data_IF_063717001454
#
_entry.id   IF_063717001454
#
_cell.length_a   1.000
_cell.length_b   1.000
_cell.length_c   1.000
_cell.angle_alpha   90.00
_cell.angle_beta   90.00
_cell.angle_gamma   90.00
#
_symmetry.space_group_name_H-M   'P 1'
#
loop_
_entity.id
_entity.type
_entity.pdbx_description
1 polymer ?
#
# COMPACT_ATOMS: atom_id res chain seq x y z
N UNK A 1 13.06 40.73 -70.80
CA UNK A 1 13.35 40.91 -68.86
C UNK A 1 11.68 41.11 -68.81
N UNK A 2 11.62 40.20 -67.34
CA UNK A 2 10.62 40.42 -66.43
C UNK A 2 9.20 39.67 -67.46
N UNK A 3 8.68 38.72 -67.02
CA UNK A 3 8.27 39.07 -65.41
C UNK A 3 8.34 37.04 -65.42
N UNK A 4 8.81 36.32 -64.31
CA UNK A 4 8.85 35.45 -63.47
C UNK A 4 7.94 35.77 -62.16
N UNK A 5 6.76 35.52 -62.54
CA UNK A 5 6.14 35.26 -61.33
C UNK A 5 4.73 35.00 -61.55
N UNK A 6 4.10 33.27 -61.51
CA UNK A 6 3.34 33.17 -60.47
C UNK A 6 2.41 31.34 -60.96
N UNK A 7 3.88 30.53 -60.25
CA UNK A 7 3.28 29.36 -59.92
C UNK A 7 3.32 29.31 -58.15
N UNK A 8 1.76 28.95 -57.88
CA UNK A 8 1.55 29.05 -56.52
C UNK A 8 -0.03 28.67 -56.49
N UNK A 9 -0.76 28.90 -57.32
CA UNK A 9 -2.00 28.39 -57.11
C UNK A 9 -2.74 26.63 -57.14
N UNK A 10 -1.94 25.97 -56.19
CA UNK A 10 -2.45 24.62 -56.22
C UNK A 10 -4.02 24.89 -55.50
N UNK A 11 -5.23 24.40 -56.52
CA UNK A 11 -6.28 24.38 -55.69
C UNK A 11 -6.68 23.84 -54.68
N UNK A 12 -6.66 24.97 -53.60
CA UNK A 12 -7.68 24.46 -52.33
C UNK A 12 -8.64 24.12 -52.39
N UNK A 13 -9.01 22.85 -52.82
CA UNK A 13 -9.97 22.09 -52.98
C UNK A 13 -10.75 22.64 -51.30
N UNK A 14 -11.36 23.83 -51.48
CA UNK A 14 -12.37 23.86 -50.55
C UNK A 14 -13.18 23.05 -49.64
N UNK A 15 -12.91 22.91 -48.27
CA UNK A 15 -13.08 20.94 -47.44
C UNK A 15 -14.16 21.82 -47.18
N UNK A 16 -15.89 21.86 -47.79
CA UNK A 16 -16.82 21.99 -47.45
C UNK A 16 -17.54 21.18 -46.55
N UNK A 17 -17.50 21.91 -45.04
CA UNK A 17 -17.29 20.79 -44.10
C UNK A 17 -19.21 20.44 -44.12
N UNK A 18 -19.90 21.34 -44.85
CA UNK A 18 -20.97 21.25 -45.15
C UNK A 18 -21.18 19.22 -45.96
N UNK A 19 -20.68 19.43 -46.55
CA UNK A 19 -21.12 17.87 -47.38
C UNK A 19 -20.64 16.70 -46.39
N UNK A 20 -19.54 16.91 -45.97
CA UNK A 20 -19.42 15.75 -44.43
C UNK A 20 -20.20 15.73 -43.89
N UNK A 21 -21.21 17.16 -43.32
CA UNK A 21 -22.39 16.48 -42.36
C UNK A 21 -23.26 16.32 -43.44
N UNK A 22 -23.87 16.22 -44.46
CA UNK A 22 -24.73 15.57 -45.17
C UNK A 22 -24.55 14.38 -45.41
N UNK A 23 -23.32 13.77 -45.88
CA UNK A 23 -23.14 12.22 -45.78
C UNK A 23 -23.19 11.39 -44.07
N UNK A 24 -22.89 12.44 -43.51
CA UNK A 24 -23.07 11.81 -41.83
C UNK A 24 -24.54 11.43 -41.57
N UNK A 25 -25.49 12.32 -42.35
CA UNK A 25 -26.74 12.71 -41.81
C UNK A 25 -27.41 11.29 -42.92
N UNK A 26 -27.11 11.19 -44.16
CA UNK A 26 -27.27 10.22 -44.83
C UNK A 26 -27.03 9.02 -44.31
N UNK A 27 -26.25 8.40 -43.02
CA UNK A 27 -25.86 7.23 -42.99
C UNK A 27 -26.28 7.41 -41.19
N UNK A 28 -26.84 8.10 -41.04
CA UNK A 28 -27.42 8.13 -39.20
C UNK A 28 -27.96 7.10 -39.00
N UNK A 29 -28.65 5.90 -39.60
CA UNK A 29 -29.34 4.95 -39.00
C UNK A 29 -27.77 3.65 -38.69
N UNK A 30 -26.88 3.99 -39.62
CA UNK A 30 -25.37 2.80 -39.40
C UNK A 30 -24.57 3.29 -38.26
N UNK A 31 -24.59 4.97 -37.53
CA UNK A 31 -24.00 5.67 -36.81
C UNK A 31 -24.88 5.24 -35.79
N UNK A 32 -26.16 5.57 -35.57
CA UNK A 32 -27.05 5.22 -34.43
C UNK A 32 -26.75 3.86 -34.07
N UNK A 33 -26.76 2.97 -35.31
CA UNK A 33 -26.49 1.36 -34.43
C UNK A 33 -25.18 0.93 -33.77
N UNK A 34 -24.19 1.48 -34.34
CA UNK A 34 -23.36 1.37 -33.98
C UNK A 34 -22.94 2.07 -32.49
N UNK A 35 -23.49 3.02 -32.12
CA UNK A 35 -23.74 3.82 -31.14
C UNK A 35 -24.08 3.29 -29.86
N UNK A 36 -25.46 2.72 -30.47
CA UNK A 36 -26.13 2.01 -29.56
C UNK A 36 -25.40 0.21 -29.23
N UNK A 37 -24.69 -0.16 -29.88
CA UNK A 37 -24.12 -1.63 -29.59
C UNK A 37 -22.71 -1.21 -28.64
N UNK A 38 -21.98 0.05 -28.91
CA UNK A 38 -21.23 0.38 -28.31
C UNK A 38 -21.80 1.13 -26.69
N UNK A 39 -22.72 1.86 -26.84
CA UNK A 39 -23.22 1.79 -25.26
C UNK A 39 -23.95 0.66 -24.74
N UNK A 40 -24.84 -0.23 -25.03
CA UNK A 40 -24.68 -1.80 -24.69
C UNK A 40 -24.00 -2.33 -24.05
N UNK A 41 -22.43 -2.71 -25.01
CA UNK A 41 -21.54 -3.03 -25.03
C UNK A 41 -20.87 -2.70 -23.35
N UNK A 42 -20.67 -1.20 -23.52
CA UNK A 42 -19.95 -0.53 -22.08
C UNK A 42 -20.89 -0.81 -20.95
N UNK A 43 -22.18 -0.80 -20.94
CA UNK A 43 -23.03 -0.88 -19.88
C UNK A 43 -23.20 -2.32 -19.62
N UNK A 44 -23.10 -3.37 -20.34
CA UNK A 44 -22.88 -4.80 -19.68
C UNK A 44 -21.78 -4.94 -19.01
N UNK A 45 -20.45 -4.66 -20.10
CA UNK A 45 -19.20 -4.56 -19.49
C UNK A 45 -19.02 -3.86 -17.67
N UNK A 46 -20.07 -2.68 -17.41
CA UNK A 46 -20.03 -1.88 -16.67
C UNK A 46 -20.89 -2.63 -15.09
N UNK A 47 -21.64 -3.36 -15.74
CA UNK A 47 -22.43 -4.27 -14.40
C UNK A 47 -21.70 -5.80 -14.84
N UNK A 48 -20.65 -5.68 -14.62
CA UNK A 48 -19.78 -6.72 -14.64
C UNK A 48 -18.74 -6.47 -13.88
N UNK A 49 -18.06 -5.28 -14.04
CA UNK A 49 -17.49 -4.72 -12.16
C UNK A 49 -17.83 -4.67 -10.88
N UNK A 50 -16.49 -5.35 -10.14
CA UNK A 50 -17.42 -5.47 -9.13
C UNK A 50 -17.02 -4.34 -8.45
N UNK A 51 -17.96 -3.81 -7.65
CA UNK A 51 -17.81 -2.75 -6.52
C UNK A 51 -16.46 -2.88 -5.87
N UNK A 52 -15.59 -2.27 -5.60
CA UNK A 52 -14.23 -2.38 -4.63
C UNK A 52 -14.86 -0.84 -3.61
N UNK A 53 -14.44 -0.97 -2.34
CA UNK A 53 -14.34 -0.35 -1.59
C UNK A 53 -13.06 0.06 -1.04
N UNK A 54 -12.59 1.00 -0.32
CA UNK A 54 -10.97 1.56 -0.23
C UNK A 54 -11.01 2.32 1.30
N UNK A 55 -10.42 1.51 2.10
CA UNK A 55 -10.61 1.84 3.24
C UNK A 55 -9.24 2.68 4.03
N UNK A 56 -8.92 3.36 4.33
CA UNK A 56 -7.74 4.89 4.68
C UNK A 56 -7.37 5.08 6.06
N UNK A 57 -6.45 4.02 6.55
CA UNK A 57 -6.32 4.75 8.17
C UNK A 57 -4.92 5.19 8.05
N UNK A 58 -4.68 6.64 9.08
CA UNK A 58 -3.64 7.21 9.00
C UNK A 58 -3.30 6.93 9.91
N UNK A 59 -1.61 6.95 10.23
CA UNK A 59 -0.66 6.40 11.37
C UNK A 59 -0.05 7.83 11.95
N UNK A 60 0.19 8.74 12.56
CA UNK A 60 1.54 9.72 12.89
C UNK A 60 2.65 8.39 13.89
N UNK A 61 3.76 8.22 13.65
CA UNK A 61 4.70 7.71 13.84
C UNK A 61 4.75 8.60 15.73
N UNK A 62 5.06 7.92 17.18
CA UNK A 62 5.52 8.73 18.03
C UNK A 62 5.81 10.21 17.94
N UNK A 63 5.94 11.14 18.43
CA UNK A 63 6.46 12.08 18.76
C UNK A 63 8.16 11.71 19.16
N UNK A 64 9.46 12.66 19.19
CA UNK A 64 10.48 12.27 19.47
C UNK A 64 11.02 12.33 21.07
N UNK A 65 9.92 12.59 21.78
CA UNK A 65 10.62 13.13 23.31
C UNK A 65 11.19 12.45 23.93
N UNK A 66 11.07 10.60 23.81
CA UNK A 66 12.23 9.47 24.46
C UNK A 66 12.69 8.74 23.90
N UNK A 67 12.67 8.91 22.68
CA UNK A 67 13.42 7.74 21.61
C UNK A 67 14.55 8.00 20.86
N UNK A 68 15.27 9.63 20.98
CA UNK A 68 16.32 10.13 19.95
C UNK A 68 17.24 9.52 20.32
N UNK A 69 17.60 8.79 21.53
CA UNK A 69 19.27 8.05 22.15
C UNK A 69 18.82 6.66 20.78
N UNK A 70 18.01 6.26 20.89
CA UNK A 70 17.40 4.34 20.45
C UNK A 70 17.61 4.61 18.69
N UNK A 71 16.98 5.47 18.26
CA UNK A 71 17.06 5.42 17.02
C UNK A 71 18.35 5.76 16.08
N UNK A 72 19.14 6.89 16.53
CA UNK A 72 20.30 7.03 16.51
C UNK A 72 21.42 5.93 16.67
N UNK A 73 21.10 5.07 17.93
CA UNK A 73 22.16 3.10 18.27
C UNK A 73 21.63 2.55 16.65
N UNK A 74 20.20 2.31 16.80
CA UNK A 74 19.78 1.68 15.50
C UNK A 74 20.42 1.92 14.08
N UNK A 75 20.49 2.98 13.49
CA UNK A 75 20.74 3.77 12.51
C UNK A 75 22.16 3.69 12.39
N UNK A 76 23.05 3.80 13.56
CA UNK A 76 24.30 3.87 13.98
C UNK A 76 25.05 2.22 13.65
N UNK A 77 23.58 1.23 14.53
CA UNK A 77 23.83 -0.49 13.99
C UNK A 77 23.92 -0.92 12.64
N UNK A 78 23.27 -0.40 11.66
CA UNK A 78 23.71 -0.66 10.36
C UNK A 78 24.35 -1.22 9.69
N UNK A 79 25.22 -1.92 8.97
CA UNK A 79 25.99 -2.13 7.96
C UNK A 79 26.23 -1.10 7.16
N UNK A 80 25.01 -0.32 6.82
CA UNK A 80 25.05 0.30 5.91
C UNK A 80 25.71 2.00 6.59
N UNK A 81 25.62 2.70 7.77
CA UNK A 81 26.38 3.37 8.64
C UNK A 81 27.53 3.41 8.36
N UNK A 82 28.43 2.34 8.67
CA UNK A 82 29.85 1.75 8.49
C UNK A 82 30.25 2.50 7.43
N UNK A 83 29.57 2.51 6.35
CA UNK A 83 29.86 3.28 4.96
C UNK A 83 29.74 4.47 4.71
N UNK A 84 29.50 5.34 5.98
CA UNK A 84 29.02 6.84 5.59
C UNK A 84 27.90 6.82 5.50
N UNK A 85 26.83 6.29 4.14
CA UNK A 85 25.52 6.49 4.05
C UNK A 85 24.24 6.44 5.00
N UNK A 86 24.72 7.53 5.38
CA UNK A 86 23.66 8.09 6.76
C UNK A 86 22.13 8.31 5.70
N UNK A 87 21.76 7.38 4.91
CA UNK A 87 20.29 7.66 4.33
C UNK A 87 19.23 7.71 5.46
N UNK A 88 18.50 8.73 5.72
CA UNK A 88 17.97 9.05 6.75
C UNK A 88 16.35 8.41 6.52
N UNK A 89 16.54 7.23 6.65
CA UNK A 89 15.39 6.06 6.57
C UNK A 89 14.78 6.86 8.22
N UNK A 90 13.42 7.58 7.50
CA UNK A 90 12.07 8.30 8.52
C UNK A 90 11.65 6.80 9.60
N UNK A 91 11.80 7.15 10.93
CA UNK A 91 10.94 6.12 11.53
C UNK A 91 9.49 5.72 10.98
N UNK A 92 9.15 6.50 10.29
CA UNK A 92 7.92 5.91 9.07
C UNK A 92 8.50 4.98 8.40
N UNK A 93 9.33 4.70 7.66
CA UNK A 93 10.22 3.87 6.58
C UNK A 93 9.99 2.55 7.27
N UNK A 94 10.86 2.38 8.26
CA UNK A 94 11.24 1.08 9.49
C UNK A 94 9.44 0.77 9.68
N UNK A 95 8.35 1.73 9.55
CA UNK A 95 7.18 1.49 10.19
C UNK A 95 6.54 0.97 8.98
N UNK A 96 6.91 1.47 7.58
CA UNK A 96 6.39 0.51 6.42
C UNK A 96 6.44 -0.34 6.10
N UNK A 97 7.89 -0.85 6.41
CA UNK A 97 8.68 -2.03 5.87
C UNK A 97 8.19 -3.08 7.39
N UNK A 98 7.87 -2.92 8.29
CA UNK A 98 7.54 -3.94 9.35
C UNK A 98 5.89 -4.03 8.96
N UNK A 99 5.16 -3.24 8.35
CA UNK A 99 3.93 -3.62 7.72
C UNK A 99 3.81 -4.02 6.35
N UNK A 100 5.06 -3.93 6.16
CA UNK A 100 5.19 -5.03 4.55
C UNK A 100 5.52 -6.34 4.98
N UNK A 101 6.19 -6.80 6.21
CA UNK A 101 6.60 -7.96 6.53
C UNK A 101 5.93 -8.89 6.47
N UNK A 102 6.46 -10.22 6.18
CA UNK A 102 5.34 -11.54 6.11
C UNK A 102 4.87 -11.65 7.63
N UNK A 103 5.53 -11.58 8.41
CA UNK A 103 4.92 -11.49 9.78
C UNK A 103 3.59 -10.70 9.93
N UNK A 104 3.63 -9.47 9.61
CA UNK A 104 2.33 -8.80 10.11
C UNK A 104 1.24 -9.26 8.76
N UNK A 105 1.66 -9.79 8.00
CA UNK A 105 0.48 -9.95 6.76
C UNK A 105 -0.18 -11.36 7.38
N UNK A 106 0.89 -12.10 7.58
CA UNK A 106 0.18 -13.41 8.21
C UNK A 106 -0.54 -13.28 9.16
N UNK A 107 -0.31 -12.79 10.16
CA UNK A 107 -1.38 -12.25 11.41
C UNK A 107 -2.12 -11.42 11.23
N UNK A 108 -2.41 -10.59 9.99
CA UNK A 108 -3.76 -10.18 9.07
C UNK A 108 -4.41 -11.48 8.97
N UNK A 109 -4.14 -12.10 8.16
CA UNK A 109 -4.94 -13.32 6.97
C UNK A 109 -5.14 -14.21 7.96
N UNK A 110 -4.69 -14.60 9.68
CA UNK A 110 -5.04 -15.83 9.89
C UNK A 110 -6.34 -15.01 11.27
N UNK A 111 -6.40 -13.68 10.95
CA UNK A 111 -7.55 -13.02 11.95
C UNK A 111 -8.85 -13.28 11.76
N UNK A 112 -9.79 -13.58 12.79
CA UNK A 112 -11.10 -13.36 12.45
C UNK A 112 -11.83 -12.60 12.31
N UNK A 113 -12.36 -11.73 11.36
CA UNK A 113 -13.20 -10.76 10.73
C UNK A 113 -14.50 -10.89 10.95
N UNK A 114 -15.41 -10.18 11.54
CA UNK A 114 -17.19 -10.10 10.92
C UNK A 114 -17.08 -9.72 10.24
N UNK A 115 -17.82 -10.06 9.29
CA UNK A 115 -18.56 -10.15 8.77
C UNK A 115 -20.14 -9.63 8.66
N UNK A 116 -20.77 -8.35 8.56
CA UNK A 116 -22.15 -8.42 8.36
C UNK A 116 -23.04 -8.98 7.21
N UNK A 117 -23.35 -10.19 7.04
CA UNK A 117 -24.35 -10.19 5.82
C UNK A 117 -25.72 -9.46 5.60
N UNK A 118 -25.69 -8.54 4.46
CA UNK A 118 -26.69 -7.99 4.42
C UNK A 118 -28.34 -9.52 4.27
N UNK A 119 -27.95 -10.05 4.46
CA UNK A 119 -28.74 -11.40 4.48
C UNK A 119 -29.34 -11.93 5.50
N UNK A 120 -28.95 -12.11 6.29
CA UNK A 120 -28.73 -12.36 8.32
C UNK A 120 -28.02 -11.34 9.17
N UNK A 121 -28.77 -11.48 10.21
CA UNK A 121 -28.55 -10.73 11.16
C UNK A 121 -27.54 -11.81 12.37
N UNK A 122 -26.98 -12.27 11.44
CA UNK A 122 -25.74 -13.31 12.02
C UNK A 122 -24.72 -12.64 11.71
N UNK A 123 -23.53 -12.26 12.49
CA UNK A 123 -22.35 -12.10 12.21
C UNK A 123 -21.10 -13.14 11.88
N UNK A 124 -21.41 -13.56 11.18
CA UNK A 124 -20.42 -14.85 10.10
C UNK A 124 -19.03 -14.11 10.46
N UNK A 125 -18.50 -15.01 11.76
CA UNK A 125 -16.54 -14.69 11.77
C UNK A 125 -16.03 -15.59 10.67
N UNK A 126 -15.16 -14.97 9.69
CA UNK A 126 -14.62 -15.33 8.26
C UNK A 126 -12.95 -14.95 8.65
N UNK A 127 -12.40 -15.76 8.46
CA UNK A 127 -11.06 -15.80 8.06
C UNK A 127 -10.70 -14.69 6.89
N UNK A 128 -9.49 -14.21 6.51
CA UNK A 128 -9.14 -13.64 5.02
C UNK A 128 -8.73 -14.84 3.78
N UNK A 129 -8.03 -16.02 4.68
CA UNK A 129 -8.37 -17.19 3.46
C UNK A 129 -9.32 -17.46 3.16
N UNK A 130 -10.03 -18.17 4.10
CA UNK A 130 -11.97 -18.22 3.49
C UNK A 130 -12.19 -17.08 2.87
N UNK A 131 -12.18 -15.86 3.09
CA UNK A 131 -12.67 -14.73 2.25
C UNK A 131 -12.12 -14.88 0.57
N UNK A 132 -11.03 -14.93 0.74
CA UNK A 132 -10.16 -15.50 -0.81
C UNK A 132 -10.23 -17.05 -1.56
N UNK A 133 -11.26 -17.75 -0.83
CA UNK A 133 -11.55 -19.27 -1.15
C UNK A 133 -10.10 -19.75 -1.31
N UNK A 134 -8.85 -19.16 -0.65
CA UNK A 134 -7.51 -19.66 -1.37
C UNK A 134 -6.68 -20.31 -0.09
N UNK A 135 -6.44 -22.19 0.30
CA UNK A 135 -5.91 -22.70 1.02
C UNK A 135 -4.15 -22.18 1.51
N UNK A 136 -3.95 -21.69 -0.06
CA UNK A 136 -2.75 -21.40 0.00
C UNK A 136 -2.15 -20.20 0.42
N UNK A 137 -1.62 -20.00 2.17
CA UNK A 137 -1.26 -18.92 2.37
C UNK A 137 -0.20 -17.77 1.57
N UNK A 138 1.07 -18.52 0.71
CA UNK A 138 1.52 -17.69 -0.33
C UNK A 138 0.31 -16.91 -1.24
N UNK A 139 -0.28 -17.31 -1.72
CA UNK A 139 -1.39 -17.01 -2.83
C UNK A 139 -2.28 -15.64 -1.92
N UNK A 140 -2.48 -16.15 -0.89
CA UNK A 140 -3.11 -15.07 -0.13
C UNK A 140 -2.58 -14.08 0.11
N UNK A 141 -1.50 -14.17 0.83
CA UNK A 141 -0.42 -13.31 1.01
C UNK A 141 -0.51 -12.13 -0.36
N UNK A 142 -0.27 -13.04 -1.60
CA UNK A 142 0.40 -12.20 -3.28
C UNK A 142 -0.94 -11.55 -3.31
N UNK A 143 -2.44 -11.30 -2.76
CA UNK A 143 -4.11 -10.90 -3.30
C UNK A 143 -3.84 -10.21 -2.20
N UNK A 144 -3.28 -10.23 -0.84
CA UNK A 144 -3.51 -9.12 0.46
C UNK A 144 -2.18 -8.18 -0.10
N UNK A 145 -1.68 -8.50 -0.48
CA UNK A 145 -0.44 -6.92 -1.33
C UNK A 145 -1.04 -6.12 -2.51
N UNK A 146 -1.73 -7.15 -3.17
CA UNK A 146 -2.23 -5.91 -4.17
C UNK A 146 -3.23 -5.33 -3.89
N UNK A 147 -4.33 -5.74 -2.83
CA UNK A 147 -5.41 -5.12 -2.46
C UNK A 147 -4.99 -4.25 -1.03
N UNK A 148 -3.20 -3.97 -0.76
CA UNK A 148 -3.09 -3.49 0.54
C UNK A 148 -1.81 -2.43 0.06
N UNK A 149 -2.24 -0.82 0.13
CA UNK A 149 -1.02 -0.13 -0.43
C UNK A 149 -1.39 0.93 1.02
N UNK A 150 0.34 0.53 1.37
CA UNK A 150 1.24 1.00 2.24
C UNK A 150 2.52 2.29 1.77
N UNK A 151 2.40 3.48 2.30
CA UNK A 151 3.08 4.54 2.23
C UNK A 151 3.14 5.39 3.35
N UNK A 152 4.51 6.19 3.17
CA UNK A 152 4.95 7.14 4.12
C UNK A 152 4.92 8.12 3.45
N UNK A 153 4.51 9.54 3.66
CA UNK A 153 4.64 11.09 3.71
C UNK A 153 5.93 11.14 4.10
N UNK A 154 6.44 12.61 3.32
CA UNK A 154 7.35 13.58 3.76
C UNK A 154 7.52 13.94 5.24
N UNK A 155 6.49 14.04 5.83
CA UNK A 155 6.17 14.53 7.50
C UNK A 155 6.32 13.42 8.07
N UNK A 156 6.23 11.81 7.35
CA UNK A 156 6.64 11.24 8.53
C UNK A 156 5.15 10.22 8.51
N UNK A 157 3.85 10.43 8.12
CA UNK A 157 2.58 10.03 8.51
C UNK A 157 2.69 9.05 7.21
N UNK A 158 1.90 7.75 7.66
CA UNK A 158 1.85 6.45 7.45
C UNK A 158 0.53 6.56 7.14
N UNK A 159 0.06 6.06 5.64
CA UNK A 159 -0.74 5.75 5.44
C UNK A 159 -1.14 4.44 5.05
N UNK A 160 -2.35 3.57 5.23
CA UNK A 160 -2.58 2.61 4.89
C UNK A 160 -3.60 2.30 4.36
N UNK A 161 -3.80 1.86 2.90
CA UNK A 161 -4.99 1.73 1.74
C UNK A 161 -5.47 0.12 1.39
N UNK A 162 -6.78 -0.35 2.17
CA UNK A 162 -7.36 -1.25 1.94
C UNK A 162 -8.28 -1.57 0.87
N UNK A 163 -7.95 -2.42 0.01
CA UNK A 163 -9.80 -2.26 -1.27
C UNK A 163 -9.63 -3.63 -1.17
N UNK A 164 -11.53 -4.06 -0.84
CA UNK A 164 -12.14 -5.46 -0.10
C UNK A 164 -13.74 -5.00 -0.96
N UNK A 165 -14.49 -5.80 -1.31
CA UNK A 165 -15.78 -5.89 -1.84
C UNK A 165 -16.76 -5.49 -0.79
N UNK A 166 -16.13 -5.37 0.55
CA UNK A 166 -17.14 -4.90 1.64
C UNK A 166 -16.35 -3.83 2.66
N UNK A 167 -16.78 -3.14 2.35
CA UNK A 167 -16.64 -1.22 3.57
C UNK A 167 -16.32 -1.70 4.74
N UNK A 168 -17.01 -2.43 5.56
CA UNK A 168 -16.99 -3.25 6.74
C UNK A 168 -16.01 -3.90 7.29
N UNK A 169 -15.08 -4.94 6.13
CA UNK A 169 -14.19 -6.02 6.12
C UNK A 169 -12.74 -5.12 5.59
N UNK A 170 -13.06 -4.31 4.98
CA UNK A 170 -12.36 -3.19 4.44
C UNK A 170 -11.53 -2.26 5.64
N UNK A 171 -12.82 -1.55 6.55
CA UNK A 171 -11.82 -1.08 7.70
C UNK A 171 -11.22 -1.95 8.85
N UNK A 172 -12.34 -3.14 8.84
CA UNK A 172 -11.66 -4.23 9.83
C UNK A 172 -10.16 -4.50 9.52
N UNK A 173 -9.70 -5.01 8.48
CA UNK A 173 -8.73 -5.14 7.93
C UNK A 173 -7.70 -4.17 7.97
N UNK A 174 -8.13 -3.28 7.72
CA UNK A 174 -7.12 -1.58 7.90
C UNK A 174 -6.85 -1.39 9.32
N UNK A 175 -7.79 -1.62 10.43
CA UNK A 175 -7.67 -1.48 11.54
C UNK A 175 -6.65 -2.61 12.03
N UNK A 176 -6.59 -3.83 11.38
CA UNK A 176 -5.93 -5.00 11.99
C UNK A 176 -4.42 -4.77 11.96
N UNK A 177 -3.94 -4.15 10.78
CA UNK A 177 -2.65 -3.35 10.42
C UNK A 177 -2.41 -2.85 11.27
N UNK A 178 -3.38 -1.55 11.92
CA UNK A 178 -2.52 -0.85 13.01
C UNK A 178 -2.24 -1.37 14.19
N UNK A 179 -3.48 -2.40 14.69
CA UNK A 179 -3.41 -3.54 16.01
C UNK A 179 -1.90 -4.35 16.00
N UNK A 180 -1.87 -4.95 14.68
CA UNK A 180 -0.80 -5.39 14.74
C UNK A 180 0.75 -4.58 14.67
N UNK A 181 1.05 -3.73 14.05
CA UNK A 181 2.19 -2.45 14.11
C UNK A 181 2.32 -2.37 15.80
N UNK A 182 1.15 -2.36 16.00
CA UNK A 182 1.32 -1.85 17.68
C UNK A 182 2.23 -3.43 18.51
N UNK A 183 1.42 -4.24 18.39
CA UNK A 183 1.83 -5.56 18.78
C UNK A 183 3.65 -6.21 18.75
N UNK A 184 3.99 -6.16 17.32
CA UNK A 184 5.37 -5.70 16.58
C UNK A 184 6.16 -4.72 17.36
N UNK A 185 5.78 -3.95 17.66
CA UNK A 185 6.30 -2.45 18.03
C UNK A 185 5.92 -2.21 19.55
N UNK A 186 5.24 -3.15 20.78
CA UNK A 186 5.31 -3.47 22.15
C UNK A 186 6.69 -4.82 22.07
N UNK A 187 6.41 -5.99 21.40
CA UNK A 187 7.32 -7.04 21.44
C UNK A 187 8.70 -6.66 21.12
N UNK A 188 9.11 -5.89 20.08
CA UNK A 188 10.38 -5.63 19.99
C UNK A 188 11.17 -4.53 20.72
N UNK A 189 9.79 -3.40 21.79
CA UNK A 189 10.60 -2.81 22.62
C UNK A 189 10.88 -3.86 23.97
N UNK A 190 9.91 -4.82 24.22
CA UNK A 190 10.15 -5.69 25.66
C UNK A 190 11.26 -6.34 25.07
N UNK A 191 11.59 -7.18 23.94
CA UNK A 191 12.74 -8.10 23.85
C UNK A 191 13.78 -7.07 23.73
N UNK A 192 14.21 -5.67 23.62
CA UNK A 192 15.21 -4.90 23.95
C UNK A 192 15.42 -4.88 24.96
N UNK A 193 14.76 -4.63 25.82
CA UNK A 193 15.38 -4.15 27.31
C UNK A 193 15.61 -5.75 28.13
N UNK A 194 15.14 -6.81 27.83
CA UNK A 194 15.59 -8.13 28.32
C UNK A 194 17.10 -8.16 27.46
N UNK A 195 17.58 -7.94 26.16
CA UNK A 195 18.14 -7.91 25.86
C UNK A 195 19.87 -7.18 26.16
N UNK A 196 19.03 -5.79 26.57
CA UNK A 196 20.22 -4.97 27.41
C UNK A 196 20.34 -5.73 28.77
N UNK A 197 19.82 -5.86 29.43
CA UNK A 197 19.62 -6.65 30.94
C UNK A 197 20.22 -7.38 30.71
N UNK A 198 20.58 -8.16 30.33
CA UNK A 198 21.30 -9.39 29.74
C UNK A 198 23.07 -9.14 29.30
N UNK A 199 23.04 -7.97 28.56
CA UNK A 199 24.33 -7.89 27.78
C UNK A 199 24.71 -6.53 29.33
N UNK A 200 24.51 -6.13 29.82
CA UNK A 200 24.83 -5.54 31.07
C UNK A 200 25.18 -6.55 31.90
N UNK A 201 24.61 -7.36 32.22
CA UNK A 201 24.58 -8.95 33.32
C UNK A 201 25.97 -9.13 32.74
N UNK A 202 25.98 -9.40 31.69
CA UNK A 202 27.58 -9.85 31.48
C UNK A 202 28.90 -9.56 30.99
N UNK A 203 28.56 -8.12 31.16
CA UNK A 203 30.00 -6.93 31.21
C UNK A 203 30.25 -6.92 32.68
N UNK A 204 29.02 -7.20 33.21
CA UNK A 204 29.16 -6.86 35.10
C UNK A 204 30.11 -8.09 35.16
N UNK A 205 29.93 -9.46 34.88
CA UNK A 205 30.37 -10.72 35.49
C UNK A 205 31.92 -10.41 34.35
N UNK A 206 32.35 -9.73 33.30
CA UNK A 206 33.48 -10.29 32.75
C UNK A 206 34.26 -8.78 33.54
N UNK A 207 33.79 -7.83 34.15
CA UNK A 207 34.76 -6.66 34.80
C UNK A 207 35.01 -7.18 35.78
N UNK A 208 34.16 -7.45 36.99
CA UNK A 208 34.49 -8.48 38.04
C UNK A 208 35.36 -9.17 37.77
N UNK A 209 35.24 -10.63 37.00
CA UNK A 209 36.64 -11.50 36.58
C UNK A 209 38.21 -10.19 36.31
N UNK A 210 37.99 -9.89 35.57
CA UNK A 210 38.99 -8.68 34.90
C UNK A 210 39.77 -8.23 36.26
N UNK A 211 39.07 -7.46 37.06
CA UNK A 211 39.22 -6.62 38.47
C UNK A 211 39.95 -7.91 39.30
N UNK A 212 39.04 -8.69 39.74
CA UNK A 212 39.76 -10.23 40.54
C UNK A 212 41.28 -10.83 39.88
N UNK A 213 41.38 -11.07 38.21
CA UNK A 213 42.99 -10.91 38.25
C UNK A 213 43.84 -10.10 38.08
N UNK A 214 43.79 -8.94 38.31
CA UNK A 214 44.27 -7.47 38.31
C UNK A 214 44.74 -7.38 40.14
N UNK A 215 44.07 -7.66 41.17
CA UNK A 215 44.23 -7.62 42.03
C UNK A 215 45.38 -8.94 42.46
N UNK A 216 45.28 -9.89 41.74
CA UNK A 216 46.37 -11.11 42.42
C UNK A 216 47.77 -10.53 41.85
#
# INVERSE_FOLDING_TARGET
MKELNNKNDLPYEEINLWDYVQVIVRRRRMIIRNVLIAMLAIGVISLFLPKKYTAVTTLLPPEKNQAGGLWSALSASSPLANLGITSSSSMSDVFVEILKSRTVRDAVLHKSYSLSSKRSQDKKKITLLEYFGEDSNEKARKILSKLTTVSASSEGIITIKVELGDPQLAAQVANAYVEELDRVNREKNISRAKSSRIYIENQLKQTEKKLKQASE
#
